data_IF_793634993191
#
_entry.id   IF_793634993191
#
_cell.length_a   1.000
_cell.length_b   1.000
_cell.length_c   1.000
_cell.angle_alpha   90.00
_cell.angle_beta   90.00
_cell.angle_gamma   90.00
#
_symmetry.space_group_name_H-M   'P 1'
#
loop_
_entity.id
_entity.type
_entity.pdbx_description
1 polymer ?
#
# COMPACT_ATOMS: atom_id res chain seq x y z
N UNK A 1 -14.36 -2.76 18.10
CA UNK A 1 -14.98 -3.18 17.37
C UNK A 1 -16.18 -2.35 17.23
N UNK A 2 -17.23 -2.08 15.84
CA UNK A 2 -18.37 -1.44 15.86
C UNK A 2 -18.11 -0.02 15.12
N UNK A 3 -17.16 0.11 14.72
CA UNK A 3 -16.50 1.44 14.26
C UNK A 3 -16.41 0.67 12.69
N UNK A 4 -16.98 2.22 12.05
CA UNK A 4 -16.28 2.36 10.63
C UNK A 4 -14.93 2.61 10.27
N UNK A 5 -14.37 1.87 9.61
CA UNK A 5 -12.71 2.60 9.10
C UNK A 5 -12.46 2.33 8.03
N UNK A 6 -11.61 3.30 7.83
CA UNK A 6 -11.36 3.50 6.39
C UNK A 6 -9.85 2.85 6.00
N UNK A 7 -9.49 2.06 4.97
CA UNK A 7 -8.01 1.83 5.14
C UNK A 7 -7.68 2.50 3.83
N UNK A 8 -6.74 2.82 3.20
CA UNK A 8 -6.23 3.75 2.36
C UNK A 8 -4.82 2.90 2.05
N UNK A 9 -5.29 2.47 0.95
CA UNK A 9 -4.47 1.90 -0.12
C UNK A 9 -4.86 0.25 0.30
N UNK A 10 -4.95 -0.52 -1.13
CA UNK A 10 -5.21 -1.93 -1.29
C UNK A 10 -4.15 -2.35 -1.83
N UNK A 11 -2.88 -2.42 -1.44
CA UNK A 11 -1.53 -3.55 -1.76
C UNK A 11 -1.91 -4.72 0.04
N UNK A 12 -1.35 -5.42 -0.66
CA UNK A 12 -1.63 -6.94 0.60
C UNK A 12 -1.67 -6.39 1.91
N UNK A 13 -0.55 -5.39 2.43
CA UNK A 13 -0.63 -5.30 4.00
C UNK A 13 -2.09 -4.38 4.27
N UNK A 14 -2.83 -3.57 3.14
CA UNK A 14 -3.91 -3.31 2.97
C UNK A 14 -5.14 -3.81 3.51
N UNK A 15 -5.08 -4.92 2.41
CA UNK A 15 -6.03 -6.20 2.49
C UNK A 15 -5.85 -6.93 3.71
N UNK A 16 -4.76 -7.68 4.30
CA UNK A 16 -4.68 -8.07 5.61
C UNK A 16 -5.49 -7.50 6.58
N UNK A 17 -4.76 -6.23 6.46
CA UNK A 17 -5.24 -5.20 7.68
C UNK A 17 -6.96 -5.48 7.38
N UNK A 18 -7.88 -5.26 6.30
CA UNK A 18 -8.77 -5.22 6.14
C UNK A 18 -9.46 -6.68 6.74
N UNK A 19 -8.91 -7.68 6.59
CA UNK A 19 -9.15 -9.25 7.08
C UNK A 19 -9.18 -8.71 8.77
N UNK A 20 -8.32 -8.91 9.06
CA UNK A 20 -8.09 -8.51 11.01
C UNK A 20 -9.27 -7.11 11.37
N UNK A 21 -9.60 -6.41 10.40
CA UNK A 21 -10.22 -5.22 10.96
C UNK A 21 -11.93 -5.78 10.99
N UNK A 22 -12.22 -6.94 9.68
CA UNK A 22 -13.62 -7.02 9.40
C UNK A 22 -13.76 -8.42 10.68
N UNK A 23 -12.61 -8.86 10.92
CA UNK A 23 -12.91 -10.36 12.00
C UNK A 23 -13.21 -10.07 13.64
N UNK A 24 -12.30 -8.49 13.75
CA UNK A 24 -12.65 -7.45 14.98
C UNK A 24 -14.12 -6.89 14.98
N UNK A 25 -14.70 -7.23 14.07
CA UNK A 25 -16.32 -6.83 13.89
C UNK A 25 -16.91 -5.29 13.17
N UNK A 26 -15.36 -4.84 12.67
CA UNK A 26 -15.55 -3.59 12.37
C UNK A 26 -16.21 -3.59 10.97
N UNK A 27 -16.92 -2.36 10.24
CA UNK A 27 -17.26 -2.10 8.79
C UNK A 27 -16.08 -1.15 8.23
N UNK A 28 -15.27 -1.98 7.44
CA UNK A 28 -14.35 -1.44 6.40
C UNK A 28 -14.72 -0.70 5.39
N UNK A 29 -14.24 0.12 4.40
CA UNK A 29 -14.04 1.19 3.29
C UNK A 29 -12.50 0.82 2.61
N UNK A 30 -12.59 0.13 2.23
CA UNK A 30 -10.96 0.32 1.37
C UNK A 30 -10.84 0.89 0.16
N UNK A 31 -10.51 1.96 0.30
CA UNK A 31 -9.75 3.11 -0.73
C UNK A 31 -8.67 2.57 -1.42
N UNK A 32 -8.72 2.65 -2.58
CA UNK A 32 -7.40 1.99 -3.83
C UNK A 32 -7.76 3.78 -5.07
N UNK A 33 -6.60 4.13 -5.05
CA UNK A 33 -6.29 5.32 -5.94
C UNK A 33 -6.36 4.73 -7.31
N UNK A 34 -5.45 3.41 -7.41
CA UNK A 34 -6.05 2.75 -8.60
C UNK A 34 -7.19 2.23 -9.11
N UNK A 35 -7.18 1.98 -10.79
CA UNK A 35 -8.60 1.74 -10.81
C UNK A 35 -8.97 0.22 -10.61
N UNK A 36 -8.31 -0.72 -10.30
CA UNK A 36 -8.73 -2.03 -9.45
C UNK A 36 -7.82 -2.09 -8.13
N UNK A 37 -8.55 -2.92 -6.93
CA UNK A 37 -8.09 -3.47 -5.98
C UNK A 37 -7.19 -4.33 -6.13
N UNK A 38 -5.95 -4.10 -5.26
CA UNK A 38 -4.65 -5.15 -5.16
C UNK A 38 -3.82 -4.65 -6.44
N UNK A 39 -3.51 -3.31 -6.81
CA UNK A 39 -3.01 -3.40 -8.21
C UNK A 39 -1.52 -4.18 -8.14
N UNK A 40 -0.97 -4.78 -9.06
CA UNK A 40 0.30 -5.63 -9.28
C UNK A 40 0.20 -6.89 -8.25
N UNK A 41 -0.76 -7.08 -7.60
CA UNK A 41 -0.85 -8.32 -7.03
C UNK A 41 -1.00 -9.63 -8.18
N UNK A 42 0.30 -10.49 -7.32
CA UNK A 42 -0.45 -11.99 -8.35
C UNK A 42 -1.95 -12.33 -8.19
N UNK A 43 -2.76 -12.90 -9.55
CA UNK A 43 -3.78 -13.07 -9.31
C UNK A 43 -4.29 -14.11 -8.52
N UNK A 44 -3.67 -15.51 -7.81
CA UNK A 44 -3.91 -16.21 -6.71
C UNK A 44 -4.19 -16.03 -5.50
N UNK A 45 -2.90 -14.90 -4.81
CA UNK A 45 -2.99 -13.86 -3.79
C UNK A 45 -4.49 -13.17 -3.64
N UNK A 46 -4.48 -12.35 -4.93
CA UNK A 46 -5.54 -11.67 -4.83
C UNK A 46 -6.95 -11.98 -4.95
N UNK A 47 -7.26 -13.06 -5.29
CA UNK A 47 -8.25 -14.15 -5.55
C UNK A 47 -8.54 -14.70 -3.95
N UNK A 48 -7.54 -15.14 -3.14
CA UNK A 48 -7.70 -15.81 -1.83
C UNK A 48 -7.97 -14.80 -1.30
N UNK A 49 -7.13 -13.40 -1.06
CA UNK A 49 -7.42 -12.41 0.16
C UNK A 49 -9.00 -11.71 -0.55
N UNK A 50 -9.38 -11.94 -1.53
CA UNK A 50 -10.43 -11.14 -1.66
C UNK A 50 -11.65 -12.02 -0.84
N UNK A 51 -11.53 -13.32 -1.36
CA UNK A 51 -12.32 -14.38 -0.57
C UNK A 51 -12.61 -14.60 0.39
N UNK A 52 -11.41 -14.35 1.32
CA UNK A 52 -11.63 -14.17 2.47
C UNK A 52 -12.45 -12.74 3.43
N UNK A 53 -12.16 -11.18 2.47
CA UNK A 53 -13.06 -10.90 2.69
C UNK A 53 -14.71 -10.29 2.13
N UNK A 54 -14.71 -11.33 1.27
CA UNK A 54 -16.08 -11.24 0.38
C UNK A 54 -16.68 -11.42 1.47
N UNK A 55 -16.45 -12.54 2.46
CA UNK A 55 -17.79 -12.90 3.44
C UNK A 55 -18.35 -11.90 4.31
N UNK A 56 -17.83 -10.72 4.16
CA UNK A 56 -17.44 -9.63 5.15
C UNK A 56 -18.30 -8.39 4.31
N UNK A 57 -19.14 -7.64 5.11
CA UNK A 57 -19.74 -6.26 4.21
C UNK A 57 -18.69 -5.39 4.15
N UNK A 58 -17.89 -5.62 3.41
CA UNK A 58 -16.48 -4.40 2.95
C UNK A 58 -16.60 -4.07 1.70
N UNK A 59 -16.78 -2.37 2.02
CA UNK A 59 -17.04 -1.47 0.91
C UNK A 59 -15.56 -1.46 0.63
N UNK A 60 -15.98 -1.42 -0.95
CA UNK A 60 -14.30 -1.04 -2.12
C UNK A 60 -14.56 -0.03 -3.13
N UNK A 61 -13.82 1.33 -3.15
CA UNK A 61 -13.79 2.29 -3.63
C UNK A 61 -12.55 2.34 -3.94
N UNK A 62 -12.00 1.54 -5.54
CA UNK A 62 -11.44 1.85 -6.64
C UNK A 62 -11.44 3.46 -6.97
N UNK A 63 -10.29 3.70 -8.05
CA UNK A 63 -10.43 5.26 -8.46
C UNK A 63 -10.04 6.10 -7.71
N UNK A 64 -10.24 6.11 -6.32
CA UNK A 64 -10.48 7.15 -5.55
C UNK A 64 -8.94 7.90 -4.31
N UNK A 65 -8.90 8.52 -4.39
CA UNK A 65 -7.39 9.55 -3.70
C UNK A 65 -8.13 9.76 -2.52
N UNK A 66 -7.43 9.81 -1.51
CA UNK A 66 -7.34 10.76 -0.44
C UNK A 66 -6.74 12.16 -0.29
N UNK A 67 -7.88 12.94 -0.51
CA UNK A 67 -7.45 14.38 0.01
C UNK A 67 -7.62 15.00 1.15
N UNK A 68 -8.41 14.43 2.13
CA UNK A 68 -8.04 15.03 3.47
C UNK A 68 -8.36 14.14 4.54
N UNK A 69 -8.37 13.64 5.75
CA UNK A 69 -8.35 13.18 6.90
C UNK A 69 -9.20 14.59 7.67
N UNK A 70 -10.82 14.08 8.22
CA UNK A 70 -10.96 15.21 9.52
C UNK A 70 -11.40 14.13 10.77
N UNK A 71 -12.06 15.23 11.64
CA UNK A 71 -12.03 14.32 13.04
C UNK A 71 -12.82 13.23 12.41
N UNK A 72 -14.15 12.74 11.52
CA UNK A 72 -15.29 12.40 11.63
C UNK A 72 -15.58 11.79 10.08
N UNK A 73 -14.28 11.94 9.22
CA UNK A 73 -14.40 11.29 7.81
C UNK A 73 -13.46 11.80 6.99
N UNK A 74 -13.52 10.91 5.98
CA UNK A 74 -12.20 11.08 4.80
C UNK A 74 -12.81 11.88 3.51
N UNK A 75 -12.27 12.82 2.77
CA UNK A 75 -12.59 13.45 1.78
C UNK A 75 -11.70 12.96 0.76
N UNK A 76 -11.92 12.33 -0.25
CA UNK A 76 -12.09 11.40 -1.59
C UNK A 76 -11.98 12.01 -2.84
N UNK A 77 -11.40 12.06 -3.87
CA UNK A 77 -11.64 12.35 -4.61
C UNK A 77 -11.49 11.75 -6.08
N UNK A 78 -12.22 11.40 -6.99
CA UNK A 78 -12.70 10.43 -8.30
C UNK A 78 -11.13 11.03 -9.03
N UNK A 79 -10.28 10.14 -8.93
CA UNK A 79 -9.13 10.01 -10.05
C UNK A 79 -9.46 10.60 -11.68
N UNK A 80 -10.53 10.36 -11.82
CA UNK A 80 -10.95 10.33 -13.16
C UNK A 80 -12.15 11.54 -13.68
N UNK A 81 -12.47 12.35 -12.67
CA UNK A 81 -13.79 13.08 -12.70
C UNK A 81 -13.37 14.47 -11.74
N UNK A 82 -12.38 13.91 -10.73
CA UNK A 82 -11.95 15.06 -10.03
C UNK A 82 -13.00 15.72 -8.42
N UNK A 83 -14.04 14.75 -8.90
CA UNK A 83 -15.39 14.96 -8.08
C UNK A 83 -14.66 14.30 -6.62
N UNK A 84 -15.47 15.30 -5.88
CA UNK A 84 -15.11 14.91 -3.90
C UNK A 84 -16.43 14.45 -3.51
N UNK A 85 -16.21 13.25 -2.74
CA UNK A 85 -16.81 12.50 -1.84
C UNK A 85 -16.51 12.34 -0.40
N UNK A 86 -17.02 12.99 0.71
CA UNK A 86 -16.91 12.73 2.14
C UNK A 86 -17.24 11.61 2.40
N UNK A 87 -17.04 10.99 3.11
CA UNK A 87 -16.90 9.34 3.60
C UNK A 87 -17.12 9.02 4.73
N UNK A 88 -18.09 9.14 6.35
CA UNK A 88 -17.93 9.24 7.28
C UNK A 88 -17.16 8.01 8.35
N UNK A 89 -16.42 8.26 8.90
CA UNK A 89 -15.16 7.18 9.17
C UNK A 89 -15.14 7.57 10.96
N UNK A 90 -15.26 6.37 12.01
CA UNK A 90 -14.63 6.51 12.89
C UNK A 90 -12.75 6.80 13.28
N UNK A 91 -12.51 5.84 11.95
CA UNK A 91 -11.09 5.43 12.06
C UNK A 91 -10.61 5.45 10.82
N UNK A 92 -9.12 5.86 11.11
CA UNK A 92 -8.47 5.69 8.83
C UNK A 92 -6.96 4.51 9.16
N UNK A 93 -6.92 4.15 8.43
CA UNK A 93 -5.21 2.72 8.48
C UNK A 93 -4.94 3.43 7.42
N UNK A 94 -3.58 3.88 7.31
CA UNK A 94 -2.43 4.40 5.80
C UNK A 94 -1.86 3.08 5.76
N UNK A 95 -2.48 2.32 4.48
CA UNK A 95 -1.47 1.61 3.74
C UNK A 95 -1.24 2.21 2.56
N UNK A 96 -0.39 2.96 2.37
CA UNK A 96 0.14 3.71 1.03
C UNK A 96 1.33 3.04 0.50
N UNK A 97 1.93 2.21 1.25
CA UNK A 97 3.07 1.46 0.62
C UNK A 97 4.45 2.13 1.03
N UNK A 98 5.78 1.77 0.44
CA UNK A 98 6.52 2.13 1.39
C UNK A 98 7.44 2.72 -0.04
N UNK A 99 8.98 3.86 0.44
CA UNK A 99 9.32 4.46 -0.60
C UNK A 99 10.64 4.49 0.04
N UNK A 100 11.63 4.17 -0.76
CA UNK A 100 13.14 3.83 -0.81
C UNK A 100 13.55 4.93 0.79
N UNK A 101 14.90 4.74 1.25
CA UNK A 101 15.81 5.50 2.48
C UNK A 101 16.94 5.04 2.25
N UNK A 102 17.32 6.12 1.24
CA UNK A 102 18.94 6.18 0.71
C UNK A 102 19.94 7.24 1.51
N UNK A 103 19.79 7.70 2.38
CA UNK A 103 20.62 8.38 2.69
C UNK A 103 21.68 8.09 3.22
N UNK A 104 21.68 6.76 3.71
CA UNK A 104 23.56 6.64 3.77
C UNK A 104 24.53 6.05 3.03
N UNK A 105 23.38 5.82 1.67
CA UNK A 105 23.87 5.18 0.26
C UNK A 105 24.86 6.99 0.21
N UNK A 106 23.85 8.06 -0.17
CA UNK A 106 24.40 9.26 -0.37
C UNK A 106 25.42 9.49 0.40
N UNK A 107 25.68 9.31 1.03
CA UNK A 107 26.47 9.94 2.39
C UNK A 107 27.88 8.65 2.00
N UNK A 108 27.66 7.86 1.67
CA UNK A 108 29.06 6.85 1.49
C UNK A 108 29.48 7.15 0.04
N UNK A 109 28.69 7.60 -0.98
CA UNK A 109 29.05 7.57 -2.41
C UNK A 109 30.69 8.61 -2.06
N UNK A 110 30.57 9.94 -1.10
CA UNK A 110 31.34 10.85 -1.40
C UNK A 110 32.58 10.54 -0.35
N UNK A 111 32.49 9.19 0.40
CA UNK A 111 34.00 8.76 0.79
C UNK A 111 34.63 7.44 0.35
N UNK A 112 33.88 7.07 -0.77
CA UNK A 112 34.10 5.76 -1.23
C UNK A 112 33.79 5.60 -2.77
N UNK A 113 34.39 4.99 -3.54
CA UNK A 113 34.57 5.16 -5.24
C UNK A 113 33.78 4.26 -5.86
N UNK A 114 33.03 3.29 -4.99
CA UNK A 114 32.21 1.49 -5.53
C UNK A 114 31.23 2.11 -4.28
N UNK A 115 29.62 2.65 -4.46
CA UNK A 115 29.15 2.63 -3.39
C UNK A 115 27.69 1.76 -3.99
N UNK A 116 26.75 1.31 -4.09
CA UNK A 116 25.96 0.12 -4.98
C UNK A 116 24.60 -0.15 -3.79
N UNK A 117 23.62 0.44 -3.89
CA UNK A 117 22.55 0.72 -3.36
C UNK A 117 21.60 -1.11 -4.11
N UNK A 118 20.91 -1.90 -3.27
CA UNK A 118 20.56 -2.75 -3.37
C UNK A 118 19.04 -3.16 -2.94
N UNK A 119 17.86 -3.66 -3.04
CA UNK A 119 16.60 -4.05 -2.20
C UNK A 119 15.80 -2.99 -2.13
N UNK A 120 15.07 -2.80 -1.49
CA UNK A 120 14.21 -1.66 -0.54
C UNK A 120 15.02 -0.47 -0.69
N UNK A 121 16.37 -0.28 -0.09
CA UNK A 121 16.78 1.00 -0.59
C UNK A 121 17.27 1.62 -1.68
N UNK A 122 17.17 0.71 -2.66
CA UNK A 122 17.16 1.66 -4.10
C UNK A 122 16.06 1.76 -4.97
N UNK A 123 15.30 0.59 -5.07
CA UNK A 123 13.90 0.43 -5.00
C UNK A 123 12.78 -0.94 -4.40
N UNK A 124 12.38 0.03 -3.69
CA UNK A 124 10.77 -1.06 -2.84
C UNK A 124 9.69 -2.33 -4.06
N UNK A 125 10.26 -3.29 -3.44
CA UNK A 125 10.01 -4.23 -4.60
C UNK A 125 9.99 -5.67 -3.45
N UNK A 126 9.36 -6.82 -3.99
CA UNK A 126 8.99 -7.88 -3.54
C UNK A 126 11.05 -8.59 -2.76
N UNK A 127 10.81 -9.67 -1.96
CA UNK A 127 11.96 -10.81 -1.63
C UNK A 127 13.05 -10.89 -2.76
N UNK A 128 12.25 -11.39 -4.35
CA UNK A 128 13.04 -12.00 -5.22
C UNK A 128 13.63 -10.79 -5.86
N UNK A 129 12.73 -9.05 -5.97
CA UNK A 129 13.54 -8.12 -6.43
C UNK A 129 14.69 -7.92 -5.72
N UNK A 130 14.58 -7.79 -4.49
CA UNK A 130 15.82 -7.50 -3.56
C UNK A 130 17.42 -8.75 -3.90
N UNK A 131 16.47 -9.46 -3.87
CA UNK A 131 18.24 -11.06 -4.29
C UNK A 131 18.24 -10.50 -5.39
N UNK A 132 17.26 -10.42 -6.69
CA UNK A 132 18.06 -10.11 -8.31
C UNK A 132 18.89 -8.51 -7.68
N UNK A 133 18.37 -8.04 -7.32
CA UNK A 133 19.02 -6.69 -7.36
C UNK A 133 20.57 -6.47 -6.69
N UNK A 134 20.75 -7.09 -5.18
CA UNK A 134 21.98 -7.87 -5.02
C UNK A 134 22.76 -8.74 -5.99
N UNK A 135 22.52 -9.00 -6.49
CA UNK A 135 23.15 -10.41 -7.42
C UNK A 135 23.75 -9.68 -8.34
N UNK A 136 23.00 -9.21 -8.89
CA UNK A 136 23.25 -8.44 -10.41
C UNK A 136 24.84 -7.38 -9.88
N UNK A 137 24.24 -6.44 -8.52
CA UNK A 137 25.63 -5.63 -8.17
C UNK A 137 26.87 -6.40 -8.32
N UNK A 138 26.40 -7.80 -7.07
CA UNK A 138 27.74 -8.06 -6.92
C UNK A 138 28.71 -8.67 -8.23
N UNK A 139 28.03 -9.33 -9.57
CA UNK A 139 28.67 -9.49 -10.72
C UNK A 139 29.02 -8.38 -11.32
N UNK A 140 28.94 -7.54 -10.87
CA UNK A 140 29.46 -6.25 -11.59
C UNK A 140 30.98 -6.04 -10.75
N UNK A 141 30.77 -6.18 -9.89
CA UNK A 141 32.61 -5.72 -8.49
C UNK A 141 33.59 -6.58 -9.53
N UNK A 142 34.63 -5.77 -10.14
CA UNK A 142 35.61 -6.35 -10.65
C UNK A 142 37.18 -6.36 -10.11
#
# INVERSE_FOLDING_TARGET
>A
SGKIVAVIGSGMTGLETTEILNESGNHVVVVEMAEEIAPGTWFQLKDDELSRIQKYDTEFMPGKRLMKITEDSVILEDVRTSMLTTVTVDEVVLSLGVRPVNALAKALENQYPYVVTVGDACKSGRIADAVHSAYDAVMRIK
#
